data_IF_224786277519
#
_entry.id   IF_224786277519
#
_cell.length_a   1.000
_cell.length_b   1.000
_cell.length_c   1.000
_cell.angle_alpha   90.00
_cell.angle_beta   90.00
_cell.angle_gamma   90.00
#
_symmetry.space_group_name_H-M   'P 1'
#
loop_
_entity.id
_entity.type
_entity.pdbx_description
1 polymer ?
#
# COMPACT_ATOMS: atom_id res chain seq x y z
N UNK A 1 19.43 -25.18 53.75
CA UNK A 1 20.95 -25.77 53.44
C UNK A 1 21.03 -27.20 52.84
N UNK A 2 20.76 -27.93 52.31
CA UNK A 2 20.40 -29.49 52.39
C UNK A 2 22.10 -29.98 51.90
N UNK A 3 22.62 -30.72 52.75
CA UNK A 3 23.82 -30.82 52.58
C UNK A 3 24.29 -32.68 51.68
N UNK A 4 24.13 -32.39 50.31
CA UNK A 4 24.09 -33.31 49.75
C UNK A 4 24.99 -34.44 50.81
N UNK A 5 24.14 -36.09 50.44
CA UNK A 5 25.42 -37.02 51.23
C UNK A 5 26.38 -37.23 50.81
N UNK A 6 27.23 -36.90 51.36
CA UNK A 6 28.87 -36.94 51.79
C UNK A 6 28.88 -38.30 51.43
N UNK A 7 28.97 -38.87 50.66
CA UNK A 7 29.68 -40.24 50.36
C UNK A 7 31.18 -40.44 50.78
N UNK A 8 31.65 -40.88 51.80
CA UNK A 8 33.11 -40.49 52.06
C UNK A 8 33.98 -41.17 51.24
N UNK A 9 34.62 -41.20 50.47
CA UNK A 9 36.06 -41.31 50.17
C UNK A 9 36.80 -42.64 50.81
N UNK A 10 37.36 -43.66 50.32
CA UNK A 10 37.72 -44.85 51.30
C UNK A 10 38.89 -44.04 51.79
N UNK A 11 39.50 -43.02 51.35
CA UNK A 11 40.79 -42.14 52.20
C UNK A 11 40.14 -41.59 53.27
N UNK A 12 39.16 -40.60 52.98
CA UNK A 12 38.29 -40.43 53.92
C UNK A 12 37.67 -41.26 55.19
N UNK A 13 37.08 -42.60 55.06
CA UNK A 13 37.05 -43.62 55.51
C UNK A 13 38.17 -43.80 57.12
N UNK A 14 39.24 -43.78 56.48
CA UNK A 14 40.58 -44.05 57.31
C UNK A 14 41.36 -42.73 57.18
N UNK A 15 40.85 -41.63 57.10
CA UNK A 15 40.97 -40.39 57.38
C UNK A 15 43.05 -39.89 57.20
N UNK A 16 43.05 -40.40 56.04
CA UNK A 16 44.25 -40.19 55.13
C UNK A 16 44.37 -39.63 53.86
N UNK A 17 45.32 -38.95 53.74
CA UNK A 17 45.91 -38.53 52.41
C UNK A 17 45.74 -39.63 51.02
N UNK A 18 45.15 -39.20 49.85
CA UNK A 18 45.56 -40.05 48.68
C UNK A 18 46.57 -40.32 48.68
N UNK A 19 47.58 -39.55 48.87
CA UNK A 19 48.95 -39.83 48.83
C UNK A 19 49.66 -40.20 49.57
N UNK A 20 48.77 -40.96 50.97
CA UNK A 20 49.08 -41.49 51.66
C UNK A 20 50.28 -42.57 51.73
N UNK A 21 51.20 -43.51 52.28
CA UNK A 21 52.17 -44.54 51.86
C UNK A 21 51.23 -45.84 52.36
N UNK A 22 51.39 -47.38 51.79
CA UNK A 22 51.03 -48.19 52.39
C UNK A 22 50.98 -48.57 54.23
N UNK A 23 51.75 -48.31 54.75
CA UNK A 23 52.28 -48.19 56.33
C UNK A 23 51.53 -47.69 56.65
N UNK A 24 51.32 -45.88 56.45
CA UNK A 24 50.20 -45.15 56.73
C UNK A 24 48.98 -45.49 56.69
N UNK A 25 48.25 -45.89 55.88
CA UNK A 25 47.31 -46.97 55.59
C UNK A 25 47.13 -48.43 56.46
N UNK A 26 48.07 -48.86 56.40
CA UNK A 26 48.51 -49.70 58.19
C UNK A 26 47.86 -49.46 59.24
N UNK A 27 48.83 -47.82 59.88
CA UNK A 27 48.61 -47.68 61.05
C UNK A 27 47.14 -47.24 61.11
N UNK A 28 46.62 -46.42 60.02
CA UNK A 28 45.42 -45.85 60.72
C UNK A 28 44.67 -46.69 60.34
N UNK A 29 44.20 -47.74 59.92
CA UNK A 29 43.48 -49.07 60.23
C UNK A 29 43.54 -49.38 61.04
N UNK A 30 45.04 -49.61 62.05
CA UNK A 30 45.26 -50.26 63.31
C UNK A 30 44.40 -49.36 64.50
N UNK A 31 44.25 -48.05 64.30
CA UNK A 31 44.15 -47.10 64.98
C UNK A 31 42.67 -47.27 65.05
N UNK A 32 42.28 -46.85 64.02
CA UNK A 32 40.24 -46.97 64.09
C UNK A 32 39.88 -48.22 64.49
N UNK A 33 40.65 -49.14 64.21
CA UNK A 33 39.69 -50.71 64.31
C UNK A 33 40.39 -50.57 65.97
N UNK A 34 40.77 -50.42 66.58
CA UNK A 34 41.11 -50.39 68.23
C UNK A 34 39.93 -49.17 69.01
N UNK A 35 39.57 -48.17 67.68
CA UNK A 35 38.13 -47.20 68.23
C UNK A 35 36.92 -47.86 67.78
N UNK A 36 36.86 -48.20 67.02
CA UNK A 36 35.36 -49.32 66.32
C UNK A 36 34.84 -50.97 67.16
N UNK A 37 35.96 -51.08 67.53
CA UNK A 37 35.84 -52.08 68.25
C UNK A 37 34.59 -52.31 68.83
N UNK A 38 33.33 -53.68 68.80
CA UNK A 38 32.47 -53.86 69.86
C UNK A 38 32.90 -53.62 70.75
N UNK A 39 34.00 -54.32 71.71
CA UNK A 39 34.40 -54.52 72.97
C UNK A 39 34.55 -53.09 73.69
N UNK A 40 34.55 -52.38 73.19
CA UNK A 40 35.76 -50.87 74.03
C UNK A 40 33.87 -50.34 74.32
N UNK A 41 32.89 -50.58 73.96
CA UNK A 41 31.63 -49.92 74.33
C UNK A 41 31.56 -50.14 75.34
N UNK A 42 30.84 -48.77 75.66
CA UNK A 42 30.55 -48.86 77.43
C UNK A 42 29.14 -49.79 77.80
N UNK A 43 29.78 -50.31 79.22
CA UNK A 43 28.42 -51.30 79.58
C UNK A 43 27.16 -51.09 79.62
N UNK A 44 26.91 -49.41 78.97
CA UNK A 44 25.74 -49.19 79.29
C UNK A 44 25.02 -48.43 77.63
N UNK A 45 25.52 -49.44 76.89
CA UNK A 45 25.75 -49.10 74.78
C UNK A 45 24.40 -49.94 74.69
N UNK A 46 23.42 -48.65 74.77
CA UNK A 46 22.19 -49.25 73.58
C UNK A 46 22.55 -50.44 72.35
N UNK A 47 21.46 -51.22 71.68
CA UNK A 47 21.82 -51.43 71.01
C UNK A 47 22.11 -51.18 69.54
N UNK A 48 21.61 -49.67 69.19
CA UNK A 48 21.78 -48.91 67.99
C UNK A 48 23.66 -48.56 68.20
N UNK A 49 23.94 -48.25 69.39
CA UNK A 49 25.21 -47.99 69.12
C UNK A 49 26.23 -48.90 69.13
N UNK A 50 25.91 -50.15 69.15
CA UNK A 50 26.32 -51.76 68.43
C UNK A 50 26.23 -51.81 67.64
N UNK A 51 25.47 -51.70 66.49
CA UNK A 51 25.12 -51.31 65.59
C UNK A 51 25.71 -50.32 64.42
N UNK A 52 25.88 -49.45 65.09
CA UNK A 52 26.90 -48.31 64.40
C UNK A 52 28.10 -48.82 64.68
N UNK A 53 28.94 -49.27 65.82
CA UNK A 53 30.00 -49.38 65.73
C UNK A 53 30.65 -50.58 64.80
N UNK A 54 29.54 -51.57 64.67
CA UNK A 54 29.58 -52.49 63.39
C UNK A 54 29.86 -51.83 61.93
N UNK A 55 28.75 -51.34 61.91
CA UNK A 55 28.74 -50.67 60.74
C UNK A 55 30.04 -49.73 59.92
N UNK A 56 30.20 -48.97 61.37
CA UNK A 56 31.47 -48.51 60.85
C UNK A 56 33.11 -49.02 60.33
N UNK A 57 32.90 -50.18 61.68
CA UNK A 57 33.69 -51.48 61.52
C UNK A 57 33.88 -52.11 59.61
N UNK A 58 32.91 -52.08 59.44
CA UNK A 58 32.92 -52.68 57.93
C UNK A 58 33.07 -51.49 57.04
N UNK A 59 32.78 -50.50 57.06
CA UNK A 59 33.45 -49.57 56.71
C UNK A 59 34.63 -49.54 56.38
N UNK A 60 35.45 -49.21 57.28
CA UNK A 60 36.82 -49.25 58.23
C UNK A 60 37.57 -50.24 57.37
N UNK A 61 36.77 -51.72 57.63
CA UNK A 61 37.63 -52.69 56.87
C UNK A 61 37.58 -52.80 55.35
N UNK A 62 36.18 -52.85 54.45
CA UNK A 62 36.19 -52.38 53.52
C UNK A 62 37.29 -51.54 52.90
N UNK A 63 37.44 -50.47 53.08
CA UNK A 63 38.29 -49.41 53.11
C UNK A 63 39.87 -49.79 52.83
N UNK A 64 40.22 -50.45 53.83
CA UNK A 64 41.42 -50.70 54.08
C UNK A 64 41.79 -52.44 53.33
N UNK A 65 40.47 -53.40 52.67
CA UNK A 65 40.91 -54.23 52.10
C UNK A 65 41.43 -53.60 50.26
N UNK A 66 40.64 -52.15 50.26
CA UNK A 66 40.77 -52.32 48.61
C UNK A 66 42.31 -50.86 48.78
N UNK A 67 42.46 -50.53 50.01
CA UNK A 67 43.64 -49.26 50.17
C UNK A 67 44.84 -50.15 50.43
N UNK A 68 44.88 -51.36 50.98
CA UNK A 68 46.31 -52.11 50.89
C UNK A 68 46.79 -52.78 50.33
N UNK A 69 45.70 -53.08 48.94
CA UNK A 69 46.42 -53.79 48.08
C UNK A 69 46.66 -52.79 46.97
N UNK A 70 48.03 -53.10 46.26
CA UNK A 70 48.38 -51.90 45.27
C UNK A 70 47.60 -52.40 43.97
N UNK A 71 47.11 -53.35 43.10
CA UNK A 71 46.22 -53.72 42.70
C UNK A 71 45.01 -53.20 42.38
N UNK A 72 44.03 -52.80 43.98
CA UNK A 72 42.90 -52.59 44.22
C UNK A 72 42.90 -50.94 43.95
N UNK A 73 44.06 -50.86 45.12
CA UNK A 73 43.93 -49.17 44.87
C UNK A 73 44.03 -48.59 43.56
N UNK A 74 44.97 -49.09 42.68
CA UNK A 74 44.96 -48.83 41.31
C UNK A 74 43.75 -48.70 40.43
N UNK A 75 43.22 -49.37 40.95
CA UNK A 75 41.52 -49.74 39.74
C UNK A 75 40.55 -48.19 40.81
N UNK A 76 40.43 -48.21 42.03
CA UNK A 76 40.30 -47.13 42.48
C UNK A 76 40.46 -45.37 41.96
N UNK A 77 41.98 -45.17 42.37
CA UNK A 77 42.32 -44.43 41.86
C UNK A 77 42.19 -44.12 40.26
N UNK A 78 42.07 -45.20 39.72
CA UNK A 78 41.98 -44.90 37.85
C UNK A 78 40.19 -44.52 38.12
N UNK A 79 39.50 -45.35 38.52
CA UNK A 79 38.42 -45.07 38.13
C UNK A 79 37.69 -43.15 39.26
N UNK A 80 38.83 -42.87 40.00
CA UNK A 80 38.57 -41.42 40.50
C UNK A 80 38.87 -40.83 39.39
N UNK A 81 40.24 -40.57 39.08
CA UNK A 81 40.50 -40.10 38.03
C UNK A 81 39.34 -39.89 36.72
N UNK A 82 39.50 -40.69 36.69
CA UNK A 82 37.93 -41.36 35.42
C UNK A 82 36.74 -40.28 35.64
N UNK A 83 36.23 -40.42 36.64
CA UNK A 83 34.93 -39.58 36.90
C UNK A 83 35.27 -38.13 36.97
N UNK A 84 36.60 -37.66 37.40
CA UNK A 84 36.86 -35.95 37.59
C UNK A 84 37.43 -35.87 36.41
N UNK A 85 38.11 -36.69 35.19
CA UNK A 85 38.14 -35.61 34.24
C UNK A 85 36.77 -35.80 33.24
N UNK A 86 35.51 -36.64 33.75
CA UNK A 86 34.43 -36.64 32.75
C UNK A 86 33.71 -35.65 33.48
N UNK A 87 33.82 -35.10 34.84
CA UNK A 87 33.17 -33.78 35.07
C UNK A 87 33.44 -32.32 34.48
N UNK A 88 35.10 -32.57 34.40
CA UNK A 88 35.46 -31.02 33.84
C UNK A 88 35.10 -30.93 32.29
N UNK A 89 34.93 -32.33 31.74
CA UNK A 89 34.32 -32.12 30.53
C UNK A 89 32.89 -32.15 30.20
N UNK A 90 32.11 -32.02 31.18
CA UNK A 90 31.02 -31.99 31.02
C UNK A 90 30.98 -30.54 31.70
N UNK A 91 31.39 -29.79 32.17
CA UNK A 91 31.68 -28.56 32.63
C UNK A 91 32.50 -28.09 31.20
N UNK A 92 33.42 -28.36 30.66
CA UNK A 92 33.81 -27.31 29.41
C UNK A 92 32.43 -27.72 28.11
N UNK A 93 31.91 -28.93 28.24
CA UNK A 93 31.09 -28.84 27.26
C UNK A 93 29.73 -27.83 27.62
N UNK A 94 29.62 -27.66 28.90
CA UNK A 94 28.44 -27.19 29.19
C UNK A 94 28.86 -25.35 28.88
N UNK A 95 30.38 -24.69 29.22
CA UNK A 95 30.42 -24.27 28.24
C UNK A 95 30.01 -23.62 26.73
N UNK A 96 30.74 -24.39 26.00
CA UNK A 96 30.95 -24.61 24.33
C UNK A 96 29.36 -24.32 23.89
N UNK A 97 28.33 -25.13 25.19
CA UNK A 97 27.01 -25.20 24.69
C UNK A 97 26.29 -23.54 24.84
N UNK A 98 26.61 -23.34 25.84
CA UNK A 98 26.25 -21.96 26.60
C UNK A 98 26.56 -20.39 25.21
N UNK A 99 28.20 -20.90 24.42
CA UNK A 99 28.72 -20.09 23.43
C UNK A 99 27.88 -20.33 22.55
N UNK A 100 27.45 -21.33 22.38
CA UNK A 100 26.54 -21.71 21.01
C UNK A 100 25.06 -21.13 21.27
N UNK A 101 24.63 -20.95 22.27
CA UNK A 101 23.26 -20.58 22.58
C UNK A 101 23.59 -19.05 22.80
N UNK A 102 24.41 -18.45 23.06
CA UNK A 102 24.60 -16.78 22.56
C UNK A 102 24.77 -16.30 21.26
N UNK A 103 25.78 -16.89 20.68
CA UNK A 103 25.99 -17.12 19.26
C UNK A 103 24.26 -16.99 18.68
N UNK A 104 23.85 -17.91 18.72
CA UNK A 104 22.35 -18.29 18.40
C UNK A 104 21.41 -17.12 18.53
N UNK A 105 21.77 -16.57 19.73
CA UNK A 105 20.91 -15.28 20.47
C UNK A 105 21.12 -14.47 19.47
N UNK A 106 22.55 -14.27 19.58
CA UNK A 106 22.84 -13.12 18.64
C UNK A 106 22.57 -12.90 16.95
N UNK A 107 23.32 -14.10 16.72
CA UNK A 107 22.40 -14.33 15.14
C UNK A 107 21.16 -13.94 15.08
N UNK A 108 19.92 -14.35 15.77
CA UNK A 108 18.38 -14.00 15.60
C UNK A 108 18.38 -12.58 15.98
N UNK A 109 19.41 -12.02 17.07
CA UNK A 109 18.68 -10.44 16.70
C UNK A 109 19.13 -10.00 15.95
N UNK A 110 20.27 -9.84 15.22
CA UNK A 110 20.31 -9.23 13.71
C UNK A 110 19.96 -9.88 12.76
N UNK A 111 19.33 -10.82 12.54
CA UNK A 111 18.50 -11.33 11.61
C UNK A 111 16.79 -10.15 11.44
N UNK A 112 16.21 -10.29 13.18
CA UNK A 112 15.37 -9.31 13.50
C UNK A 112 15.72 -8.32 13.34
N UNK A 113 16.57 -7.50 13.95
CA UNK A 113 16.99 -5.96 13.46
C UNK A 113 17.19 -5.73 11.80
N UNK A 114 17.64 -6.65 10.89
CA UNK A 114 17.67 -6.05 9.93
C UNK A 114 16.66 -6.34 8.92
N UNK A 115 15.64 -7.65 9.14
CA UNK A 115 14.13 -7.49 8.87
C UNK A 115 13.36 -6.38 9.30
N UNK A 116 13.37 -5.55 10.92
CA UNK A 116 13.07 -4.64 11.45
C UNK A 116 13.19 -3.18 10.16
N UNK A 117 14.84 -3.36 10.44
CA UNK A 117 15.06 -1.85 9.37
C UNK A 117 14.59 -2.27 7.72
N UNK A 118 14.42 -3.37 6.89
CA UNK A 118 13.63 -3.92 5.82
C UNK A 118 12.39 -3.09 5.81
N UNK A 119 11.57 -3.51 7.15
CA UNK A 119 10.21 -3.10 7.47
C UNK A 119 9.98 -1.30 7.71
N UNK A 120 11.03 -0.83 8.10
CA UNK A 120 11.02 0.34 8.64
C UNK A 120 10.62 1.02 7.06
N UNK A 121 12.31 0.89 6.14
CA UNK A 121 12.18 1.37 4.76
C UNK A 121 10.91 1.19 4.17
N UNK A 122 10.40 0.20 3.94
CA UNK A 122 9.53 -0.06 3.18
C UNK A 122 7.95 0.90 3.42
N UNK A 123 8.05 0.95 4.99
CA UNK A 123 7.13 1.78 5.49
C UNK A 123 7.01 3.00 5.08
N UNK A 124 8.43 3.30 5.06
CA UNK A 124 8.58 5.45 5.26
C UNK A 124 8.52 5.05 3.23
N UNK A 125 9.10 4.24 2.98
CA UNK A 125 9.05 4.22 0.51
C UNK A 125 7.05 4.51 0.95
N UNK A 126 6.02 3.47 1.51
CA UNK A 126 4.99 3.27 1.38
C UNK A 126 4.12 4.75 1.63
N UNK A 127 4.58 5.85 3.10
CA UNK A 127 4.25 6.72 3.18
C UNK A 127 4.74 8.03 2.31
N UNK A 128 5.92 7.61 1.50
CA UNK A 128 6.15 8.27 0.78
C UNK A 128 5.83 8.80 -0.59
N UNK A 129 5.28 7.35 -0.96
CA UNK A 129 4.15 7.27 -1.85
C UNK A 129 2.82 7.69 -1.38
N UNK A 130 1.90 7.30 -0.67
CA UNK A 130 1.02 8.21 -0.43
C UNK A 130 0.87 9.29 -0.03
N UNK A 131 2.14 10.34 0.42
CA UNK A 131 2.70 11.67 0.73
C UNK A 131 2.08 11.97 -1.32
N UNK A 132 3.30 11.54 -1.70
CA UNK A 132 3.00 11.71 -3.52
C UNK A 132 1.75 11.79 -4.27
N UNK A 133 1.31 10.81 -3.85
CA UNK A 133 -0.18 10.55 -4.45
C UNK A 133 -1.43 11.43 -3.89
N UNK A 134 -1.34 11.76 -2.75
CA UNK A 134 -1.90 12.99 -1.96
C UNK A 134 -2.00 14.36 -2.31
N UNK A 135 -0.45 14.90 -2.64
CA UNK A 135 0.16 15.96 -3.55
C UNK A 135 -0.40 15.93 -4.78
N UNK A 136 -0.22 14.87 -5.37
CA UNK A 136 -1.21 14.81 -7.25
C UNK A 136 -2.38 15.19 -6.92
N UNK A 137 -3.07 14.40 -5.95
CA UNK A 137 -4.52 14.58 -6.05
C UNK A 137 -4.85 15.99 -5.71
N UNK A 138 -4.68 16.67 -4.77
CA UNK A 138 -4.75 17.85 -4.36
C UNK A 138 -4.20 18.77 -6.06
N UNK A 139 -3.30 18.95 -6.03
CA UNK A 139 -2.73 19.17 -7.56
C UNK A 139 -4.38 19.46 -8.29
N UNK A 140 -4.49 17.93 -8.68
CA UNK A 140 -5.48 17.56 -9.64
C UNK A 140 -6.73 18.52 -9.31
N UNK A 141 -7.37 18.39 -7.68
CA UNK A 141 -8.29 18.57 -7.30
C UNK A 141 -8.19 20.58 -7.70
N UNK A 142 -7.10 21.70 -7.43
CA UNK A 142 -6.52 22.74 -7.73
C UNK A 142 -7.25 22.84 -9.17
N UNK A 143 -6.18 22.03 -10.43
CA UNK A 143 -6.27 22.17 -11.69
C UNK A 143 -7.98 22.06 -11.86
N UNK A 144 -8.66 21.28 -11.39
CA UNK A 144 -9.97 21.04 -12.05
C UNK A 144 -11.09 21.93 -11.07
N UNK A 145 -10.53 22.48 -10.41
CA UNK A 145 -11.21 23.41 -9.09
C UNK A 145 -11.61 24.90 -10.25
N UNK A 146 -10.11 25.21 -10.55
CA UNK A 146 -10.33 26.31 -11.72
C UNK A 146 -10.48 26.66 -12.85
N UNK A 147 -10.83 24.97 -13.40
CA UNK A 147 -11.56 24.89 -14.73
C UNK A 147 -12.84 25.25 -14.82
N UNK A 148 -13.33 24.28 -13.34
CA UNK A 148 -14.81 24.88 -13.26
C UNK A 148 -15.17 26.07 -12.58
N UNK A 149 -14.32 27.10 -12.05
CA UNK A 149 -14.59 27.68 -11.68
C UNK A 149 -15.01 28.79 -13.49
N UNK A 150 -13.42 28.54 -14.12
CA UNK A 150 -13.44 29.20 -15.93
C UNK A 150 -14.83 29.00 -16.54
N UNK A 151 -15.48 27.44 -16.06
CA UNK A 151 -16.79 27.00 -16.69
C UNK A 151 -17.59 28.10 -16.36
N UNK A 152 -18.32 28.03 -14.88
CA UNK A 152 -19.31 28.89 -14.21
C UNK A 152 -18.83 30.01 -14.61
N UNK A 153 -18.03 30.71 -14.75
CA UNK A 153 -18.22 32.38 -15.03
C UNK A 153 -18.38 32.43 -16.96
N UNK A 154 -18.05 31.05 -17.41
CA UNK A 154 -18.45 31.32 -19.01
C UNK A 154 -20.09 31.09 -19.42
N UNK A 155 -20.51 30.02 -18.27
CA UNK A 155 -22.18 30.26 -18.22
C UNK A 155 -22.55 31.16 -17.86
N UNK A 156 -22.22 31.87 -17.18
CA UNK A 156 -23.08 33.50 -16.49
C UNK A 156 -22.33 33.96 -17.26
N UNK A 157 -21.51 34.75 -17.94
CA UNK A 157 -21.36 35.42 -19.43
C UNK A 157 -22.46 35.33 -20.42
N UNK A 158 -22.33 33.87 -20.44
CA UNK A 158 -23.79 33.57 -21.68
C UNK A 158 -24.74 33.51 -21.43
N UNK A 159 -25.37 33.26 -20.00
CA UNK A 159 -26.55 33.75 -19.62
C UNK A 159 -26.77 35.52 -19.31
N UNK A 160 -26.09 35.90 -18.99
CA UNK A 160 -25.41 37.72 -19.10
C UNK A 160 -25.95 38.32 -20.78
N UNK A 161 -25.47 37.50 -21.97
CA UNK A 161 -25.64 37.79 -22.85
C UNK A 161 -26.92 37.38 -23.29
N UNK A 162 -27.28 36.46 -23.13
CA UNK A 162 -28.46 35.76 -23.47
C UNK A 162 -29.49 36.82 -23.15
N UNK A 163 -29.63 37.47 -21.78
CA UNK A 163 -30.66 38.02 -21.48
C UNK A 163 -30.59 39.95 -22.15
N UNK A 164 -29.26 40.17 -21.94
CA UNK A 164 -29.41 41.13 -22.93
C UNK A 164 -29.89 41.34 -24.14
N UNK A 165 -29.38 39.71 -25.28
CA UNK A 165 -29.98 40.06 -26.40
C UNK A 165 -31.66 40.09 -26.32
N UNK A 166 -32.28 39.28 -25.14
CA UNK A 166 -33.86 39.28 -24.74
C UNK A 166 -34.48 40.77 -24.87
N UNK A 167 -33.64 41.58 -23.83
CA UNK A 167 -33.89 43.12 -23.52
C UNK A 167 -34.04 43.43 -25.03
N UNK A 168 -33.02 43.24 -25.29
CA UNK A 168 -32.92 44.05 -26.63
C UNK A 168 -33.84 43.91 -27.94
N UNK A 169 -34.89 42.20 -27.88
CA UNK A 169 -35.38 41.99 -28.83
C UNK A 169 -36.97 42.59 -28.46
N UNK A 170 -37.18 42.23 -26.95
CA UNK A 170 -38.06 43.48 -26.53
C UNK A 170 -38.22 44.80 -26.23
N UNK A 171 -37.22 45.61 -26.21
CA UNK A 171 -37.22 46.88 -26.33
C UNK A 171 -37.89 47.26 -28.11
N UNK A 172 -37.25 46.33 -29.17
CA UNK A 172 -37.34 46.33 -30.46
C UNK A 172 -39.01 46.37 -30.89
N UNK A 173 -39.30 45.26 -30.43
CA UNK A 173 -40.37 44.47 -30.04
C UNK A 173 -41.68 45.76 -29.15
N UNK A 174 -41.15 46.61 -28.63
CA UNK A 174 -42.03 47.71 -27.94
C UNK A 174 -41.92 48.78 -28.98
N UNK A 175 -40.88 48.83 -29.53
CA UNK A 175 -40.98 50.25 -30.61
C UNK A 175 -42.01 49.50 -32.09
N UNK A 176 -42.07 48.62 -32.31
CA UNK A 176 -42.20 47.62 -33.64
C UNK A 176 -44.46 48.39 -33.14
N UNK A 177 -44.41 47.96 -31.64
CA UNK A 177 -45.86 48.00 -31.44
C UNK A 177 -45.97 49.45 -31.33
N UNK A 178 -45.39 50.27 -30.76
CA UNK A 178 -45.84 51.72 -30.76
C UNK A 178 -45.70 52.21 -32.35
N UNK A 179 -44.75 51.91 -32.97
CA UNK A 179 -45.04 52.18 -34.52
C UNK A 179 -45.85 52.06 -35.25
N UNK A 180 -47.18 50.92 -34.80
CA UNK A 180 -47.57 50.23 -35.26
C UNK A 180 -48.99 50.64 -34.85
N UNK A 181 -49.06 50.86 -33.61
CA UNK A 181 -50.37 52.31 -32.85
C UNK A 181 -50.61 53.07 -33.46
N UNK A 182 -48.94 53.93 -33.75
CA UNK A 182 -49.35 55.16 -35.04
C UNK A 182 -49.93 55.35 -35.67
N UNK A 183 -49.70 54.38 -36.67
CA UNK A 183 -50.50 53.79 -38.20
C UNK A 183 -51.40 53.63 -38.15
N UNK A 184 -51.81 52.98 -37.29
CA UNK A 184 -53.47 52.53 -37.12
C UNK A 184 -54.13 53.45 -36.43
N UNK A 185 -53.47 54.51 -35.70
CA UNK A 185 -54.32 55.63 -35.15
C UNK A 185 -54.25 56.64 -36.20
N UNK A 186 -53.37 56.50 -37.57
CA UNK A 186 -53.03 57.62 -38.47
C UNK A 186 -54.30 56.76 -39.82
N UNK A 187 -54.57 55.57 -39.71
CA UNK A 187 -55.56 55.05 -40.59
C UNK A 187 -56.88 55.45 -40.31
N UNK A 188 -56.88 55.04 -39.09
CA UNK A 188 -58.40 55.53 -38.07
C UNK A 188 -58.68 57.07 -38.72
N UNK A 189 -57.64 57.92 -38.71
CA UNK A 189 -57.94 59.64 -39.24
C UNK A 189 -58.75 59.66 -40.26
N UNK A 190 -57.45 59.37 -41.17
CA UNK A 190 -57.98 58.67 -42.88
C UNK A 190 -59.18 58.05 -42.90
N UNK A 191 -59.84 57.31 -42.29
CA UNK A 191 -61.11 56.45 -42.17
C UNK A 191 -62.09 57.70 -42.21
N UNK A 192 -62.31 58.86 -40.95
CA UNK A 192 -62.76 59.17 -40.73
C UNK A 192 -62.64 60.80 -41.31
N UNK A 193 -61.86 60.75 -42.17
CA UNK A 193 -61.49 62.14 -43.08
C UNK A 193 -62.38 61.13 -44.65
N UNK A 194 -62.03 60.07 -44.76
CA UNK A 194 -63.19 59.50 -45.86
C UNK A 194 -64.25 59.53 -45.82
N UNK A 195 -64.62 59.10 -44.52
CA UNK A 195 -66.10 59.31 -44.82
C UNK A 195 -66.95 60.99 -44.45
N UNK A 196 -65.65 61.32 -43.79
CA UNK A 196 -66.44 63.29 -44.16
C UNK A 196 -66.84 63.33 -46.01
N UNK A 197 -66.17 62.92 -46.32
CA UNK A 197 -66.29 63.07 -47.80
C UNK A 197 -65.81 61.92 -49.13
N UNK A 198 -67.12 61.22 -48.92
CA UNK A 198 -67.79 60.26 -50.47
C UNK A 198 -67.25 60.25 -51.53
N UNK A 199 -66.75 61.67 -52.06
CA UNK A 199 -66.88 61.67 -53.24
C UNK A 199 -65.46 61.29 -54.21
N UNK A 200 -64.52 61.05 -53.27
CA UNK A 200 -63.24 60.89 -54.07
C UNK A 200 -62.75 59.01 -54.23
N UNK A 201 -63.57 57.75 -54.20
CA UNK A 201 -63.27 57.22 -53.75
C UNK A 201 -63.96 56.01 -54.96
N UNK A 202 -64.18 56.53 -56.31
CA UNK A 202 -64.90 56.01 -57.41
C UNK A 202 -63.58 56.15 -58.78
N UNK A 203 -62.58 56.42 -58.06
CA UNK A 203 -61.04 56.69 -59.37
C UNK A 203 -60.26 55.50 -59.73
N UNK A 204 -60.28 54.82 -58.47
CA UNK A 204 -59.17 53.66 -58.10
C UNK A 204 -59.16 52.46 -58.34
N UNK A 205 -60.32 51.73 -59.24
CA UNK A 205 -61.03 50.89 -59.27
C UNK A 205 -61.30 50.22 -60.56
N UNK A 206 -60.61 51.09 -61.72
CA UNK A 206 -60.56 51.04 -63.13
C UNK A 206 -59.82 51.13 -63.63
N UNK A 207 -58.45 50.26 -63.14
CA UNK A 207 -57.30 50.24 -64.43
C UNK A 207 -56.11 48.83 -63.69
N UNK A 208 -55.92 47.86 -63.70
CA UNK A 208 -55.75 47.49 -64.72
C UNK A 208 -56.29 45.75 -65.22
N UNK A 209 -56.81 45.09 -66.12
CA UNK A 209 -56.78 43.93 -66.42
C UNK A 209 -55.98 43.93 -67.70
N UNK A 210 -55.46 42.41 -68.20
CA UNK A 210 -54.29 42.24 -69.63
C UNK A 210 -52.94 42.04 -68.90
N UNK A 211 -52.25 40.96 -68.82
CA UNK A 211 -52.78 39.82 -69.98
C UNK A 211 -52.07 38.58 -69.23
N UNK A 212 -52.40 37.09 -70.21
CA UNK A 212 -52.34 35.96 -69.60
C UNK A 212 -52.19 35.41 -70.79
N UNK A 213 -50.80 34.97 -71.51
CA UNK A 213 -50.65 33.62 -71.73
C UNK A 213 -49.35 33.41 -72.16
N UNK A 214 -48.35 32.43 -72.03
CA UNK A 214 -47.70 31.74 -72.26
C UNK A 214 -47.27 30.55 -71.85
N UNK A 215 -47.05 29.67 -72.17
CA UNK A 215 -46.11 28.15 -71.85
C UNK A 215 -44.31 28.22 -72.23
N UNK A 216 -43.95 27.72 -71.26
CA UNK A 216 -42.53 27.17 -71.69
C UNK A 216 -41.67 27.89 -71.39
N UNK A 217 -40.31 27.43 -70.90
CA UNK A 217 -39.10 27.57 -70.25
C UNK A 217 -39.08 28.24 -68.98
N UNK A 218 -38.71 27.66 -67.82
CA UNK A 218 -37.74 28.14 -66.95
C UNK A 218 -36.75 29.06 -67.33
N UNK A 219 -36.75 29.93 -67.63
CA UNK A 219 -35.77 30.78 -68.36
C UNK A 219 -34.82 30.80 -66.86
N UNK A 220 -33.71 30.67 -67.28
CA UNK A 220 -32.65 30.80 -65.80
C UNK A 220 -32.26 32.00 -65.10
N UNK A 221 -33.41 33.06 -65.73
CA UNK A 221 -33.32 34.36 -65.15
C UNK A 221 -33.95 34.02 -63.75
N UNK A 222 -35.15 32.87 -63.74
CA UNK A 222 -35.76 32.77 -61.95
C UNK A 222 -34.91 32.07 -61.56
N UNK A 223 -33.83 31.51 -61.99
CA UNK A 223 -32.80 30.79 -61.00
C UNK A 223 -31.92 31.65 -60.20
N UNK A 224 -31.37 32.89 -61.01
CA UNK A 224 -30.53 34.03 -61.13
C UNK A 224 -31.53 35.05 -59.69
N UNK A 225 -33.16 35.19 -59.95
CA UNK A 225 -33.82 35.86 -59.13
C UNK A 225 -33.40 35.25 -57.71
N UNK A 226 -33.61 34.12 -57.56
CA UNK A 226 -33.30 33.22 -56.28
C UNK A 226 -31.99 33.20 -55.77
N UNK A 227 -30.69 33.64 -56.10
CA UNK A 227 -29.70 33.75 -55.65
C UNK A 227 -29.30 35.49 -55.63
N UNK A 228 -30.08 36.62 -55.41
CA UNK A 228 -29.72 37.76 -54.91
C UNK A 228 -30.80 37.69 -53.40
N UNK A 229 -31.41 36.89 -52.94
CA UNK A 229 -31.95 37.32 -51.90
C UNK A 229 -31.00 36.53 -50.90
N UNK A 230 -30.32 35.25 -50.82
CA UNK A 230 -29.66 34.11 -50.06
C UNK A 230 -28.20 34.72 -49.95
N UNK A 231 -27.48 35.62 -49.14
CA UNK A 231 -26.15 35.40 -48.74
C UNK A 231 -25.15 34.30 -49.39
N UNK A 232 -24.02 33.72 -49.66
CA UNK A 232 -23.31 32.53 -49.51
C UNK A 232 -23.20 31.97 -48.26
N UNK A 233 -23.07 32.08 -47.26
CA UNK A 233 -23.61 31.10 -45.96
C UNK A 233 -24.70 30.77 -45.64
N UNK A 234 -26.05 31.24 -46.46
CA UNK A 234 -27.06 30.67 -46.38
C UNK A 234 -27.21 29.31 -47.39
N UNK A 235 -26.61 29.34 -48.27
CA UNK A 235 -26.30 28.34 -49.37
C UNK A 235 -25.87 27.40 -48.78
N UNK A 236 -24.78 27.50 -48.10
CA UNK A 236 -24.17 26.76 -47.60
C UNK A 236 -24.90 26.02 -45.97
N UNK A 237 -25.62 26.36 -45.79
CA UNK A 237 -26.65 25.82 -44.53
C UNK A 237 -27.54 25.44 -45.26
N UNK A 238 -27.83 25.67 -46.31
CA UNK A 238 -29.28 24.86 -47.17
C UNK A 238 -28.47 23.53 -47.56
N UNK A 239 -27.21 23.53 -48.29
CA UNK A 239 -26.40 22.35 -48.57
C UNK A 239 -26.26 21.47 -47.25
N UNK A 240 -25.68 21.93 -46.20
CA UNK A 240 -25.45 21.10 -44.88
C UNK A 240 -26.93 20.56 -44.61
N UNK A 241 -27.47 20.85 -44.62
CA UNK A 241 -29.46 20.63 -43.93
C UNK A 241 -29.22 19.29 -44.88
N UNK A 242 -29.64 19.81 -46.40
CA UNK A 242 -29.89 18.92 -47.32
C UNK A 242 -29.21 17.57 -47.38
N UNK A 243 -27.57 17.38 -47.20
CA UNK A 243 -27.11 16.05 -47.10
C UNK A 243 -26.21 15.99 -46.00
N UNK A 244 -26.24 15.30 -44.82
CA UNK A 244 -25.24 15.11 -43.75
C UNK A 244 -24.32 13.70 -44.23
N UNK A 245 -24.80 13.29 -45.05
CA UNK A 245 -23.94 12.18 -45.31
C UNK A 245 -22.68 12.87 -46.19
N UNK A 246 -22.43 13.96 -46.53
CA UNK A 246 -21.18 14.39 -47.00
C UNK A 246 -20.11 14.97 -46.48
N UNK A 247 -20.21 15.42 -44.79
CA UNK A 247 -19.70 15.95 -43.96
C UNK A 247 -18.76 14.64 -43.18
N UNK A 248 -20.08 13.34 -42.84
CA UNK A 248 -19.55 12.56 -42.76
C UNK A 248 -18.63 11.32 -43.61
N UNK A 249 -18.96 11.38 -44.63
CA UNK A 249 -17.93 10.94 -45.70
C UNK A 249 -16.25 11.49 -45.98
N UNK A 250 -16.50 13.15 -45.60
CA UNK A 250 -15.51 14.06 -46.20
C UNK A 250 -14.16 13.37 -44.85
N UNK A 251 -14.89 13.73 -43.22
CA UNK A 251 -14.11 13.40 -41.93
C UNK A 251 -13.78 12.05 -42.25
N UNK A 252 -14.51 10.96 -42.63
CA UNK A 252 -14.15 9.07 -43.41
C UNK A 252 -13.04 9.38 -43.55
N UNK A 253 -12.96 10.09 -44.80
CA UNK A 253 -11.62 10.25 -45.72
C UNK A 253 -10.31 10.64 -45.44
N UNK A 254 -10.35 11.91 -44.53
CA UNK A 254 -9.58 12.76 -44.16
C UNK A 254 -8.91 11.55 -42.83
N UNK A 255 -10.09 10.65 -42.20
CA UNK A 255 -9.52 9.72 -41.21
C UNK A 255 -8.73 8.98 -41.63
N UNK A 256 -9.26 8.34 -42.83
CA UNK A 256 -8.33 7.04 -43.84
C UNK A 256 -6.70 7.62 -44.48
N UNK A 257 -7.15 9.36 -44.65
CA UNK A 257 -5.92 9.60 -45.27
C UNK A 257 -5.05 9.70 -43.90
N UNK A 258 -5.38 10.04 -42.89
CA UNK A 258 -4.23 10.41 -41.39
C UNK A 258 -3.96 8.76 -40.95
N UNK A 259 -4.42 7.43 -41.12
CA UNK A 259 -4.30 6.62 -41.18
C UNK A 259 -3.35 6.05 -41.98
N UNK A 260 -3.27 6.30 -43.23
CA UNK A 260 -2.23 6.05 -44.64
C UNK A 260 -1.07 6.54 -44.54
N UNK A 261 -1.19 8.44 -43.99
CA UNK A 261 -0.26 8.89 -43.11
C UNK A 261 0.91 8.35 -41.97
N UNK A 262 -0.35 7.42 -41.15
CA UNK A 262 0.63 7.14 -39.77
C UNK A 262 1.37 5.71 -40.17
N UNK A 263 0.64 4.84 -41.05
CA UNK A 263 1.04 3.66 -41.42
C UNK A 263 2.78 3.97 -42.06
N UNK A 264 3.00 5.13 -42.59
CA UNK A 264 4.16 5.49 -43.50
C UNK A 264 5.29 6.27 -42.31
N UNK A 265 4.84 6.54 -41.65
CA UNK A 265 5.40 7.52 -40.48
C UNK A 265 6.19 6.08 -39.56
N UNK A 266 5.27 5.05 -39.28
CA UNK A 266 6.16 4.29 -38.45
C UNK A 266 7.05 3.10 -38.42
N UNK A 267 7.41 2.93 -40.09
CA UNK A 267 8.81 2.32 -40.03
C UNK A 267 9.65 2.69 -40.75
N UNK A 268 10.54 3.76 -40.21
CA UNK A 268 11.86 4.22 -40.52
C UNK A 268 12.49 4.89 -38.93
N UNK A 269 12.15 4.09 -37.68
CA UNK A 269 13.27 4.71 -36.43
C UNK A 269 13.46 3.65 -35.66
N UNK A 270 13.73 2.02 -35.96
CA UNK A 270 13.92 1.37 -35.21
C UNK A 270 15.66 -0.25 -35.93
N UNK A 271 16.80 0.80 -36.93
CA UNK A 271 17.13 0.32 -37.09
C UNK A 271 18.66 0.89 -37.49
N UNK A 272 18.93 1.93 -36.62
CA UNK A 272 20.21 2.72 -36.69
C UNK A 272 20.72 3.39 -35.20
N UNK A 273 20.96 2.59 -34.25
CA UNK A 273 21.36 2.74 -33.23
C UNK A 273 21.60 2.10 -31.71
#
# INVERSE_FOLDING_TARGET
MGLLPYHPSLYDILDVPQTAAPDTVRKAYKRLLLETHPDKLPVDATEDDKAAAEERFREVYQAFEILSDTAKRRVYDNGLSFLHRRTRMDEVQARIAREREEWDRQTKLKQEERLQMIRERMKERQERERHMKEVSRRELEAQTGEYEQKRRALEEQLRNAKEREREILKRAEEKVQEKMKVLQNSVQVSRVESARNPKLLRRLSTSTTSTRSSRSSVSAHTLAALSVVLKADDLLCVLRLANPDLEARRQAALHRKAERLSSYGGSSILSAA
#
